data_IF_537232114086
#
_entry.id   IF_537232114086
#
_cell.length_a   1.000
_cell.length_b   1.000
_cell.length_c   1.000
_cell.angle_alpha   90.00
_cell.angle_beta   90.00
_cell.angle_gamma   90.00
#
_symmetry.space_group_name_H-M   'P 1'
#
loop_
_entity.id
_entity.type
_entity.pdbx_description
1 polymer ?
#
# COMPACT_ATOMS: atom_id res chain seq x y z
N UNK A 1 63.40 -59.55 31.69
CA UNK A 1 61.92 -59.50 31.13
C UNK A 1 60.83 -58.78 31.16
N UNK A 2 60.94 -57.67 30.58
CA UNK A 2 60.04 -56.52 31.63
C UNK A 2 59.30 -55.95 29.49
N UNK A 3 57.96 -56.15 29.57
CA UNK A 3 57.00 -56.05 29.15
C UNK A 3 56.39 -54.51 29.60
N UNK A 4 56.90 -53.25 28.75
CA UNK A 4 55.90 -52.20 28.88
C UNK A 4 54.58 -52.27 27.96
N UNK A 5 53.56 -52.25 28.83
CA UNK A 5 52.13 -52.07 27.97
C UNK A 5 51.87 -50.64 27.60
N UNK A 6 51.81 -50.13 26.20
CA UNK A 6 51.37 -48.95 26.12
C UNK A 6 50.04 -49.02 25.62
N UNK A 7 48.86 -48.17 26.48
CA UNK A 7 47.98 -47.99 25.75
C UNK A 7 47.51 -47.04 25.26
N UNK A 8 47.54 -46.88 23.62
CA UNK A 8 47.29 -46.10 22.75
C UNK A 8 46.24 -45.33 23.12
N UNK A 9 45.16 -44.50 23.35
CA UNK A 9 44.34 -43.84 23.67
C UNK A 9 43.96 -43.29 22.12
N UNK A 10 43.23 -43.00 20.81
CA UNK A 10 43.24 -42.00 20.06
C UNK A 10 42.36 -41.23 20.50
N UNK A 11 42.95 -40.13 20.17
CA UNK A 11 42.25 -38.88 20.81
C UNK A 11 41.26 -38.33 19.57
N UNK A 12 39.88 -38.02 20.01
CA UNK A 12 39.04 -37.62 18.89
C UNK A 12 38.79 -36.17 18.74
N UNK A 13 39.74 -35.31 17.66
CA UNK A 13 39.62 -33.98 17.72
C UNK A 13 38.07 -33.79 17.47
N UNK A 14 37.46 -33.37 17.99
CA UNK A 14 35.96 -32.65 17.75
C UNK A 14 36.12 -31.40 16.91
N UNK A 15 36.13 -31.11 15.42
CA UNK A 15 36.18 -30.11 14.99
C UNK A 15 34.79 -29.47 14.56
N UNK A 16 34.60 -28.14 15.54
CA UNK A 16 33.46 -27.64 15.72
C UNK A 16 33.63 -26.37 14.31
N UNK A 17 32.73 -27.04 13.02
CA UNK A 17 32.80 -26.50 12.33
C UNK A 17 31.59 -25.42 12.92
N UNK A 18 31.43 -24.61 12.98
CA UNK A 18 31.16 -22.84 12.84
C UNK A 18 30.59 -22.69 11.60
N UNK A 19 29.05 -22.73 11.45
CA UNK A 19 28.74 -22.49 9.99
C UNK A 19 27.86 -21.12 10.53
N UNK A 20 28.37 -20.20 9.73
CA UNK A 20 26.99 -18.52 9.54
C UNK A 20 26.16 -19.10 9.20
N UNK A 21 24.92 -18.98 10.24
CA UNK A 21 23.85 -18.93 9.92
C UNK A 21 23.57 -17.67 9.30
N UNK A 22 23.61 -17.83 8.35
CA UNK A 22 23.10 -16.19 7.21
C UNK A 22 21.35 -16.45 8.01
N UNK A 23 20.78 -15.70 9.18
CA UNK A 23 19.60 -15.58 9.32
C UNK A 23 19.14 -14.51 8.06
N UNK A 24 18.42 -14.96 6.88
CA UNK A 24 17.63 -14.22 5.41
C UNK A 24 16.45 -13.89 7.10
N UNK A 25 16.22 -12.50 7.42
CA UNK A 25 15.14 -11.73 7.64
C UNK A 25 14.35 -11.45 6.22
N UNK A 26 13.74 -12.35 6.39
CA UNK A 26 12.09 -12.39 5.68
C UNK A 26 11.52 -10.55 5.41
N UNK A 27 12.35 -10.39 4.46
CA UNK A 27 11.19 -8.63 4.61
C UNK A 27 10.02 -8.72 4.31
N UNK A 28 9.31 -8.14 5.49
CA UNK A 28 8.06 -8.64 6.03
C UNK A 28 7.06 -7.21 4.65
N UNK A 29 6.04 -7.54 4.29
CA UNK A 29 5.44 -6.49 3.42
C UNK A 29 4.95 -5.01 4.21
N UNK A 30 5.12 -4.32 3.29
CA UNK A 30 4.90 -3.08 4.58
C UNK A 30 3.11 -3.28 4.48
N UNK A 31 2.09 -4.15 4.14
CA UNK A 31 0.82 -4.17 4.29
C UNK A 31 0.59 -5.23 5.44
N UNK A 32 1.94 -6.36 5.43
CA UNK A 32 1.75 -7.64 6.88
C UNK A 32 2.63 -7.07 7.77
N UNK A 33 2.81 -5.72 8.06
CA UNK A 33 3.16 -5.32 9.28
C UNK A 33 2.14 -4.78 10.17
N UNK A 34 2.00 -5.29 11.42
CA UNK A 34 0.87 -4.48 12.23
C UNK A 34 1.62 -3.07 12.70
N UNK A 35 2.46 -2.60 13.31
CA UNK A 35 2.92 -1.79 13.69
C UNK A 35 3.01 -0.53 12.57
N UNK A 36 3.06 -0.58 11.31
CA UNK A 36 3.33 -0.21 10.23
C UNK A 36 1.53 0.49 9.82
N UNK A 37 1.27 1.27 9.80
CA UNK A 37 -0.30 1.65 9.57
C UNK A 37 -0.35 2.64 8.57
N UNK A 38 0.55 3.61 8.77
CA UNK A 38 0.43 5.07 7.69
C UNK A 38 2.03 5.39 7.47
N UNK A 39 1.83 6.22 6.61
CA UNK A 39 3.03 7.23 6.04
C UNK A 39 2.43 8.34 5.33
N UNK A 40 3.53 9.82 5.97
CA UNK A 40 3.44 10.82 5.59
C UNK A 40 1.78 11.15 5.34
N UNK A 41 0.87 10.75 6.32
CA UNK A 41 -0.63 11.39 6.93
C UNK A 41 -0.43 12.45 7.78
N UNK A 42 -1.48 13.73 7.64
CA UNK A 42 -1.48 14.53 8.17
C UNK A 42 -1.88 13.91 9.58
N UNK A 43 -1.77 14.61 10.46
CA UNK A 43 -2.89 14.17 12.25
C UNK A 43 -3.95 14.55 11.74
N UNK A 44 -4.94 13.65 12.67
CA UNK A 44 -6.32 13.60 12.43
C UNK A 44 -6.55 14.83 13.10
N UNK A 45 -8.19 15.47 12.56
CA UNK A 45 -8.77 16.69 12.64
C UNK A 45 -9.50 16.69 12.58
N UNK A 46 -10.51 17.75 13.03
CA UNK A 46 -11.56 18.17 12.90
C UNK A 46 -11.48 18.17 11.27
N UNK A 47 -13.41 18.18 10.41
CA UNK A 47 -13.44 18.26 9.12
C UNK A 47 -13.38 19.41 8.95
N UNK A 48 -12.59 20.27 7.70
CA UNK A 48 -12.34 21.90 7.80
C UNK A 48 -12.55 22.07 6.06
N UNK A 49 -13.08 23.14 5.97
CA UNK A 49 -12.72 23.32 3.90
C UNK A 49 -12.22 25.13 4.16
N UNK A 50 -11.55 25.47 2.99
CA UNK A 50 -11.27 27.05 3.19
C UNK A 50 -12.10 27.49 2.31
N UNK A 51 -12.96 28.88 2.21
CA UNK A 51 -13.74 29.17 1.53
C UNK A 51 -13.10 30.36 1.79
N UNK A 52 -13.05 31.76 0.39
CA UNK A 52 -13.24 33.08 0.20
C UNK A 52 -14.08 34.01 0.58
N UNK A 53 -15.66 33.76 0.79
CA UNK A 53 -16.60 34.22 1.53
C UNK A 53 -17.48 33.45 2.37
N UNK A 54 -17.86 34.26 3.58
CA UNK A 54 -18.72 33.63 4.83
C UNK A 54 -20.28 32.85 3.98
N UNK A 55 -20.45 33.41 2.51
CA UNK A 55 -22.15 33.03 2.31
C UNK A 55 -21.97 31.65 1.87
N UNK A 56 -20.23 31.41 1.37
CA UNK A 56 -20.21 29.87 0.38
C UNK A 56 -19.54 29.18 2.41
N UNK A 57 -18.77 29.81 3.27
CA UNK A 57 -18.88 28.86 4.46
C UNK A 57 -20.52 28.44 4.73
N UNK A 58 -21.40 29.24 5.24
CA UNK A 58 -22.83 28.89 5.86
C UNK A 58 -23.74 28.12 4.54
N UNK A 59 -23.09 27.99 3.34
CA UNK A 59 -23.58 27.16 2.47
C UNK A 59 -23.10 25.63 2.67
N UNK A 60 -21.65 25.42 3.00
CA UNK A 60 -21.01 24.17 3.35
C UNK A 60 -20.59 23.37 1.91
N UNK A 61 -20.97 23.87 1.19
CA UNK A 61 -20.66 23.03 -0.63
C UNK A 61 -19.10 23.43 -0.54
N UNK A 62 -18.41 22.19 -0.61
CA UNK A 62 -16.87 22.14 -1.05
C UNK A 62 -16.40 22.75 -2.39
N UNK A 63 -17.95 22.16 -3.65
CA UNK A 63 -17.58 22.39 -4.93
C UNK A 63 -17.42 24.33 -5.12
N UNK A 64 -18.16 24.63 -4.23
CA UNK A 64 -18.36 26.61 -4.60
C UNK A 64 -16.87 27.34 -3.97
N UNK A 65 -15.96 26.29 -2.96
CA UNK A 65 -14.36 26.93 -3.03
C UNK A 65 -13.78 27.02 -4.27
N UNK A 66 -13.23 28.55 -4.56
CA UNK A 66 -12.03 28.35 -5.36
C UNK A 66 -10.36 27.56 -5.09
N UNK A 67 -10.53 26.43 -3.71
CA UNK A 67 -9.82 26.18 -3.35
C UNK A 67 -9.90 24.64 -3.62
N UNK A 68 -11.21 23.86 -4.06
CA UNK A 68 -11.08 22.90 -4.20
C UNK A 68 -11.02 22.16 -5.30
N UNK A 69 -10.95 21.05 -5.63
CA UNK A 69 -10.54 20.42 -7.17
C UNK A 69 -11.12 18.65 -6.96
N UNK A 70 -12.27 19.13 -7.16
CA UNK A 70 -12.26 16.95 -7.55
C UNK A 70 -11.62 16.35 -8.49
N UNK A 71 -10.93 14.97 -7.82
CA UNK A 71 -10.87 13.97 -8.70
C UNK A 71 -11.59 12.85 -8.80
N UNK A 72 -12.50 13.08 -8.40
CA UNK A 72 -13.76 11.89 -8.69
C UNK A 72 -13.95 11.96 -9.90
N UNK A 73 -14.49 11.07 -10.79
CA UNK A 73 -14.47 10.35 -12.37
C UNK A 73 -14.31 9.18 -12.97
N UNK A 74 -13.67 9.34 -13.86
CA UNK A 74 -12.81 8.36 -14.34
C UNK A 74 -11.26 8.66 -14.64
N UNK A 75 -10.50 7.11 -14.12
CA UNK A 75 -9.26 7.08 -13.88
C UNK A 75 -9.24 5.52 -15.03
N UNK A 76 -7.70 5.73 -14.78
CA UNK A 76 -7.01 4.68 -15.49
C UNK A 76 -6.92 3.08 -14.37
N UNK A 77 -6.93 2.06 -14.80
CA UNK A 77 -7.15 0.98 -13.37
C UNK A 77 -6.70 -0.32 -14.53
N UNK A 78 -5.67 -0.99 -13.89
CA UNK A 78 -5.51 -1.98 -13.78
C UNK A 78 -5.94 -2.86 -12.35
N UNK A 79 -6.36 -4.16 -12.49
CA UNK A 79 -6.39 -5.20 -11.43
C UNK A 79 -5.94 -6.65 -11.94
N UNK A 80 -5.39 -7.14 -10.61
CA UNK A 80 -4.67 -8.46 -10.68
C UNK A 80 -5.39 -8.87 -9.40
N UNK A 81 -5.10 -10.60 -10.26
CA UNK A 81 -5.97 -11.32 -8.44
C UNK A 81 -4.96 -11.59 -7.61
N UNK A 82 -3.42 -11.27 -8.05
CA UNK A 82 -2.19 -12.05 -7.37
C UNK A 82 -1.46 -10.58 -6.76
N UNK A 83 -0.97 -10.12 -5.67
CA UNK A 83 -0.18 -9.21 -5.64
C UNK A 83 1.40 -8.78 -5.96
N UNK A 84 1.47 -10.26 -6.31
CA UNK A 84 3.16 -10.98 -6.97
C UNK A 84 2.71 -10.57 -8.21
N UNK A 85 1.80 -10.46 -9.11
CA UNK A 85 1.59 -9.89 -10.42
C UNK A 85 1.29 -8.82 -11.29
N UNK A 86 1.46 -7.79 -9.92
CA UNK A 86 1.31 -6.10 -9.68
C UNK A 86 2.50 -5.83 -10.20
N UNK A 87 2.08 -4.57 -11.91
CA UNK A 87 3.08 -3.84 -12.08
C UNK A 87 4.40 -3.15 -10.70
N UNK A 88 5.16 -3.63 -11.35
CA UNK A 88 6.45 -2.97 -10.30
C UNK A 88 6.43 -1.06 -10.75
N UNK A 89 6.35 -0.95 -11.59
CA UNK A 89 6.46 0.18 -12.39
C UNK A 89 5.44 0.78 -12.46
N UNK A 90 4.47 0.76 -11.43
CA UNK A 90 3.48 1.52 -11.58
C UNK A 90 3.20 2.97 -11.42
N UNK A 91 3.78 3.66 -10.65
CA UNK A 91 4.29 4.86 -10.32
C UNK A 91 5.66 5.65 -10.85
N UNK A 92 5.64 5.05 -12.29
CA UNK A 92 6.44 5.82 -13.22
C UNK A 92 5.97 6.74 -13.88
N UNK A 93 5.96 8.02 -13.84
CA UNK A 93 5.27 8.84 -15.09
C UNK A 93 5.26 8.74 -16.32
N UNK A 94 6.03 8.07 -16.73
CA UNK A 94 6.28 7.46 -18.51
C UNK A 94 5.73 6.52 -18.67
N UNK A 95 5.00 5.82 -17.94
CA UNK A 95 4.67 4.18 -17.80
C UNK A 95 3.34 4.38 -19.09
N UNK A 96 3.36 3.57 -20.13
CA UNK A 96 2.31 3.51 -20.67
C UNK A 96 0.87 2.39 -19.85
N UNK A 97 -0.69 3.24 -20.30
CA UNK A 97 -1.53 2.81 -19.76
C UNK A 97 -2.64 2.47 -20.69
N UNK A 98 -1.95 2.58 -22.21
CA UNK A 98 -3.29 2.38 -23.41
C UNK A 98 -4.39 1.27 -23.22
N UNK A 99 -3.71 -0.14 -22.58
CA UNK A 99 -4.13 -1.33 -22.79
C UNK A 99 -4.86 -1.43 -20.97
N UNK A 100 -4.97 -0.34 -20.21
CA UNK A 100 -5.82 -0.66 -18.93
C UNK A 100 -6.82 -0.18 -19.18
N UNK A 101 -7.49 -0.21 -18.47
CA UNK A 101 -9.16 -0.39 -18.50
C UNK A 101 -9.32 0.98 -17.60
N UNK A 102 -10.94 1.63 -17.67
CA UNK A 102 -11.48 3.02 -16.86
C UNK A 102 -12.35 2.16 -15.91
N UNK A 103 -11.58 3.15 -14.82
CA UNK A 103 -13.17 2.52 -13.55
C UNK A 103 -13.67 4.16 -12.81
N UNK A 104 -14.79 4.23 -12.42
CA UNK A 104 -14.88 5.41 -11.68
C UNK A 104 -15.10 5.31 -10.80
N UNK A 105 -14.59 6.68 -10.12
CA UNK A 105 -13.87 7.14 -8.52
C UNK A 105 -15.33 7.73 -8.39
N UNK A 106 -15.94 7.47 -6.74
CA UNK A 106 -15.58 6.65 -6.08
C UNK A 106 -16.64 5.03 -6.47
N UNK A 107 -15.75 4.23 -6.24
CA UNK A 107 -16.77 2.90 -6.60
C UNK A 107 -15.71 1.94 -5.85
N UNK A 108 -16.59 0.44 -5.82
CA UNK A 108 -15.48 -0.96 -5.52
C UNK A 108 -15.59 -1.53 -6.35
N UNK A 109 -14.42 -1.89 -6.54
CA UNK A 109 -14.09 -2.50 -8.13
C UNK A 109 -14.84 -3.92 -8.71
N UNK A 110 -15.57 -4.39 -7.22
CA UNK A 110 -16.17 -5.38 -8.07
C UNK A 110 -17.55 -5.38 -8.22
N UNK A 111 -18.11 -4.27 -8.07
CA UNK A 111 -19.32 -3.51 -8.44
C UNK A 111 -19.22 -2.76 -9.98
N UNK A 112 -17.97 -2.72 -10.42
CA UNK A 112 -17.04 -2.43 -12.28
C UNK A 112 -16.91 -3.16 -12.52
N UNK A 113 -16.95 -4.80 -12.28
CA UNK A 113 -16.50 -6.06 -13.14
C UNK A 113 -15.28 -6.98 -12.94
N UNK A 114 -14.31 -6.31 -11.31
CA UNK A 114 -13.30 -6.70 -11.19
C UNK A 114 -13.09 -7.57 -9.86
N UNK A 115 -12.71 -8.71 -9.86
CA UNK A 115 -12.52 -9.37 -9.33
C UNK A 115 -13.99 -10.24 -8.48
N UNK A 116 -13.91 -10.51 -7.46
CA UNK A 116 -15.59 -10.97 -7.29
C UNK A 116 -15.85 -10.36 -5.60
N UNK A 117 -17.33 -9.85 -4.95
CA UNK A 117 -17.46 -9.45 -4.13
C UNK A 117 -17.52 -11.09 -3.29
N UNK A 118 -16.94 -10.88 -1.57
CA UNK A 118 -16.95 -11.91 -0.84
C UNK A 118 -17.73 -11.37 0.25
N UNK A 119 -19.03 -12.43 0.27
CA UNK A 119 -19.77 -12.15 1.67
C UNK A 119 -19.40 -13.68 2.61
N UNK A 120 -19.03 -12.89 4.12
CA UNK A 120 -18.91 -13.84 5.13
C UNK A 120 -19.17 -13.24 6.30
N UNK A 121 -19.69 -14.38 7.70
CA UNK A 121 -20.41 -13.97 8.65
C UNK A 121 -19.31 -13.52 9.41
N UNK A 122 -18.64 -14.96 9.99
CA UNK A 122 -17.90 -14.78 11.03
C UNK A 122 -16.27 -15.46 10.45
N UNK A 123 -15.96 -15.86 9.37
CA UNK A 123 -14.77 -16.54 8.92
C UNK A 123 -14.01 -14.90 8.27
N UNK A 124 -12.67 -15.34 7.59
CA UNK A 124 -11.97 -14.40 7.38
C UNK A 124 -12.28 -15.04 6.00
N UNK A 125 -12.41 -14.30 4.69
CA UNK A 125 -12.29 -14.58 3.58
C UNK A 125 -10.79 -15.45 2.71
N UNK A 126 -9.89 -15.34 3.70
CA UNK A 126 -8.14 -15.71 3.31
C UNK A 126 -7.82 -16.25 4.75
N UNK A 127 -6.78 -16.46 4.88
CA UNK A 127 -6.42 -17.82 5.39
C UNK A 127 -6.10 -17.15 6.82
N UNK A 128 -6.34 -17.80 7.84
CA UNK A 128 -6.34 -16.98 9.49
C UNK A 128 -4.59 -17.03 9.96
N UNK A 129 -3.92 -16.75 9.40
CA UNK A 129 -2.41 -16.95 9.76
C UNK A 129 -2.04 -15.19 10.31
N UNK A 130 -2.66 -14.69 11.10
CA UNK A 130 -2.41 -13.12 11.48
C UNK A 130 -0.65 -12.98 11.79
N UNK A 131 0.56 -11.79 11.33
CA UNK A 131 -0.31 -10.87 10.29
C UNK A 131 -0.07 -11.16 9.26
N UNK A 132 0.22 -12.55 8.51
CA UNK A 132 -0.05 -13.17 7.21
C UNK A 132 -1.60 -12.86 6.74
N UNK A 133 -1.48 -12.14 5.17
CA UNK A 133 -2.54 -12.08 4.62
C UNK A 133 -2.49 -13.75 3.89
N UNK A 134 -1.43 -14.02 3.64
CA UNK A 134 -1.54 -15.17 2.42
C UNK A 134 -2.68 -15.23 0.90
N UNK A 135 -2.65 -15.85 0.47
CA UNK A 135 -3.94 -16.53 -0.62
C UNK A 135 -3.35 -15.55 -1.83
N UNK A 136 -4.70 -15.36 -2.45
CA UNK A 136 -4.41 -14.62 -3.62
C UNK A 136 -4.71 -13.09 -2.86
N UNK A 137 -4.39 -12.00 -3.04
CA UNK A 137 -4.36 -10.81 -2.76
C UNK A 137 -4.61 -9.78 -3.69
N UNK A 138 -5.47 -9.31 -3.98
CA UNK A 138 -5.71 -8.72 -5.11
C UNK A 138 -5.32 -7.89 -5.01
N UNK A 139 -4.83 -6.80 -6.24
CA UNK A 139 -4.59 -5.29 -6.34
C UNK A 139 -5.00 -4.97 -7.43
N UNK A 140 -5.23 -3.32 -7.30
CA UNK A 140 -5.85 -2.47 -7.94
C UNK A 140 -5.18 -1.65 -8.35
N UNK A 141 -4.16 -1.15 -9.14
CA UNK A 141 -3.65 0.15 -9.53
C UNK A 141 -4.38 0.98 -10.12
N UNK A 142 -4.64 2.36 -9.52
CA UNK A 142 -4.81 3.42 -9.85
C UNK A 142 -4.58 4.83 -10.74
N UNK A 143 -4.55 5.50 -11.52
CA UNK A 143 -3.83 6.03 -12.24
C UNK A 143 -4.91 7.33 -12.99
N UNK A 144 -4.54 8.79 -12.09
CA UNK A 144 -4.87 9.74 -12.81
C UNK A 144 -3.89 11.49 -13.00
N UNK A 145 -3.85 11.91 -14.16
CA UNK A 145 -3.58 13.22 -14.94
C UNK A 145 -4.56 13.64 -13.99
N UNK A 146 -3.96 15.00 -13.55
CA UNK A 146 -4.54 15.98 -13.23
C UNK A 146 -3.75 17.38 -13.12
N UNK A 147 -4.47 18.49 -13.47
CA UNK A 147 -3.81 19.99 -13.54
C UNK A 147 -4.32 20.52 -11.84
N UNK A 148 -2.84 20.99 -11.00
CA UNK A 148 -3.07 22.14 -10.37
C UNK A 148 -3.10 23.20 -10.66
N UNK A 149 -4.85 23.99 -10.21
CA UNK A 149 -4.93 25.68 -10.40
C UNK A 149 -3.91 26.58 -10.37
N UNK A 150 -3.84 26.96 -11.41
CA UNK A 150 -2.27 28.09 -11.14
C UNK A 150 -2.44 29.32 -9.78
N UNK A 151 -4.00 29.44 -9.42
CA UNK A 151 -4.34 30.21 -8.72
C UNK A 151 -4.42 29.85 -6.86
N UNK A 152 -3.64 28.11 -7.07
CA UNK A 152 -2.69 27.75 -5.86
C UNK A 152 -1.46 28.02 -5.53
N UNK A 153 -0.83 28.57 -7.27
CA UNK A 153 0.78 29.06 -6.77
C UNK A 153 1.42 29.68 -5.19
N UNK A 154 1.84 29.48 -4.69
CA UNK A 154 2.22 29.37 -3.12
C UNK A 154 1.59 28.78 -1.99
N UNK A 155 0.58 28.11 -2.46
CA UNK A 155 0.20 27.18 -1.36
C UNK A 155 -0.12 26.10 -0.81
N UNK A 156 -0.09 25.63 0.32
CA UNK A 156 -0.09 24.31 0.66
C UNK A 156 -1.32 23.93 -0.15
N UNK A 157 -0.71 22.58 -0.62
CA UNK A 157 -2.02 21.26 -1.43
C UNK A 157 -1.73 20.32 -0.82
N UNK A 158 -3.61 19.77 -0.18
CA UNK A 158 -3.69 18.85 0.14
C UNK A 158 -4.09 17.73 -0.50
N UNK A 159 -3.79 16.24 -0.69
CA UNK A 159 -4.62 15.15 -1.47
C UNK A 159 -4.96 14.33 -0.78
N UNK A 160 -6.36 14.49 -0.27
CA UNK A 160 -7.30 14.19 0.32
C UNK A 160 -8.35 12.89 -0.38
N UNK A 161 -8.28 11.63 0.56
CA UNK A 161 -9.29 10.81 -0.09
C UNK A 161 -10.23 10.68 1.16
N UNK A 162 -11.40 10.40 0.69
CA UNK A 162 -12.74 10.40 1.58
C UNK A 162 -12.65 9.13 1.83
N UNK A 163 -12.38 7.90 1.13
CA UNK A 163 -12.50 6.19 1.94
C UNK A 163 -11.38 5.61 1.20
N UNK A 164 -10.15 4.70 1.49
CA UNK A 164 -9.43 3.87 0.84
C UNK A 164 -9.33 2.61 1.60
N UNK A 165 -10.02 1.52 1.08
CA UNK A 165 -10.26 0.23 1.85
C UNK A 165 -9.09 -1.03 1.61
N UNK A 166 -8.41 -1.21 2.82
CA UNK A 166 -7.82 -2.32 3.18
C UNK A 166 -6.38 -1.53 3.29
N UNK A 167 -5.03 -1.58 2.39
CA UNK A 167 -3.76 -0.91 2.08
C UNK A 167 -3.56 -0.36 0.69
N UNK A 168 -3.28 1.17 0.86
CA UNK A 168 -3.18 1.79 -0.01
C UNK A 168 -1.69 2.63 0.27
N UNK A 169 -0.68 2.82 -1.19
CA UNK A 169 0.32 3.06 -1.44
C UNK A 169 0.38 4.14 -2.15
N UNK A 170 0.68 5.96 -2.14
CA UNK A 170 0.14 6.68 -2.58
C UNK A 170 1.52 7.17 -3.21
N UNK A 171 1.62 7.77 -4.45
CA UNK A 171 2.46 8.53 -5.53
C UNK A 171 2.15 9.56 -6.05
N UNK A 172 2.85 10.74 -6.43
CA UNK A 172 2.86 11.67 -6.90
C UNK A 172 4.15 11.85 -8.51
N UNK A 173 3.81 11.77 -9.73
CA UNK A 173 5.04 12.64 -9.76
C UNK A 173 6.04 11.43 -10.07
N UNK A 174 5.98 10.30 -9.70
CA UNK A 174 6.40 8.89 -9.66
C UNK A 174 7.36 8.80 -8.09
N UNK A 175 6.55 9.95 -7.02
CA UNK A 175 7.65 9.90 -6.07
C UNK A 175 6.51 9.03 -4.71
N UNK A 176 7.06 8.18 -4.28
CA UNK A 176 6.10 7.74 -3.10
C UNK A 176 5.54 8.94 -1.86
N UNK A 177 4.62 9.22 -1.69
CA UNK A 177 4.16 10.63 -1.26
C UNK A 177 3.06 9.72 0.43
N UNK A 178 2.57 8.61 0.64
CA UNK A 178 2.48 8.53 1.41
C UNK A 178 1.53 7.22 1.22
N UNK A 179 1.09 5.94 2.58
CA UNK A 179 -0.02 5.17 2.77
C UNK A 179 -0.55 5.03 3.62
N UNK A 180 -1.71 4.50 3.71
CA UNK A 180 -2.88 4.37 4.65
C UNK A 180 -2.92 2.62 4.62
N UNK A 181 -3.37 2.28 5.94
CA UNK A 181 -3.91 0.98 6.49
C UNK A 181 -5.45 1.80 7.05
N UNK A 182 -5.91 0.71 6.34
CA UNK A 182 -7.76 1.37 7.38
C UNK A 182 -8.20 -0.11 7.26
#
# INVERSE_FOLDING_TARGET
>A
MFRKLFFRYPGIAFLFVVLPISVFSQQMNDWENPAFVELNKEKPHATSMLFDTKQKVIADDYTASPYYQSLNGSWKFSYVPRHTERSLDFFKPALDTKSWSEIKVPSNWEVEGFGIPIYTNIVYPFPKNPPLIGGDNPVGTYRKEFEVPATWDGRQVFLHFGSISGCAFVYVNGQKVGMSKV
#
